data_IF_702738412700
#
_entry.id   IF_702738412700
#
_cell.length_a   1.000
_cell.length_b   1.000
_cell.length_c   1.000
_cell.angle_alpha   90.00
_cell.angle_beta   90.00
_cell.angle_gamma   90.00
#
_symmetry.space_group_name_H-M   'P 1'
#
loop_
_entity.id
_entity.type
_entity.pdbx_description
1 polymer ?
#
# COMPACT_ATOMS: atom_id res chain seq x y z
N UNK A 1 43.02 3.76 -47.39
CA UNK A 1 42.32 4.34 -47.61
C UNK A 1 40.93 3.67 -47.51
N UNK A 2 41.28 2.44 -47.92
CA UNK A 2 39.59 1.81 -47.96
C UNK A 2 39.36 1.10 -46.10
N UNK A 3 40.40 0.73 -45.46
CA UNK A 3 40.35 0.55 -44.13
C UNK A 3 39.76 1.30 -43.19
N UNK A 4 39.78 2.47 -43.05
CA UNK A 4 40.08 3.45 -42.18
C UNK A 4 38.55 3.83 -42.04
N UNK A 5 37.81 3.64 -43.14
CA UNK A 5 36.26 3.83 -43.48
C UNK A 5 35.89 2.83 -42.73
N UNK A 6 36.17 1.66 -42.53
CA UNK A 6 35.41 0.21 -41.91
C UNK A 6 35.71 0.15 -40.43
N UNK A 7 36.85 0.79 -40.11
CA UNK A 7 36.90 0.80 -38.65
C UNK A 7 36.19 1.95 -38.08
N UNK A 8 35.95 3.20 -38.76
CA UNK A 8 34.87 4.31 -38.35
C UNK A 8 33.31 4.24 -38.26
N UNK A 9 32.93 3.43 -39.31
CA UNK A 9 31.73 2.78 -39.21
C UNK A 9 31.38 1.67 -38.23
N UNK A 10 32.13 0.73 -38.45
CA UNK A 10 32.44 -0.47 -36.75
C UNK A 10 32.30 0.63 -35.35
N UNK A 11 33.17 1.23 -35.27
CA UNK A 11 32.69 2.64 -33.97
C UNK A 11 31.77 3.45 -33.73
N UNK A 12 31.04 3.55 -34.83
CA UNK A 12 29.90 4.63 -35.34
C UNK A 12 28.81 3.54 -34.82
N UNK A 13 28.78 2.40 -35.34
CA UNK A 13 27.64 1.13 -35.03
C UNK A 13 28.06 0.68 -33.61
N UNK A 14 29.15 0.03 -33.09
CA UNK A 14 29.02 0.20 -31.45
C UNK A 14 28.68 1.25 -30.34
N UNK A 15 28.84 2.61 -31.00
CA UNK A 15 28.09 3.74 -30.03
C UNK A 15 26.90 3.49 -30.52
N UNK A 16 26.19 3.40 -31.63
CA UNK A 16 24.91 3.44 -31.80
C UNK A 16 24.10 2.38 -30.96
N UNK A 17 24.67 0.76 -30.88
CA UNK A 17 24.24 0.06 -30.41
C UNK A 17 24.62 0.34 -28.88
N UNK A 18 25.80 0.71 -28.19
CA UNK A 18 25.51 1.10 -26.87
C UNK A 18 24.55 2.26 -26.25
N UNK A 19 24.29 3.33 -27.28
CA UNK A 19 23.27 4.18 -26.70
C UNK A 19 21.93 4.10 -26.85
N UNK A 20 21.53 2.80 -27.79
CA UNK A 20 20.38 2.01 -27.24
C UNK A 20 20.41 0.96 -26.50
N UNK A 21 20.99 0.16 -25.91
CA UNK A 21 21.66 -0.61 -24.44
C UNK A 21 20.75 0.26 -23.37
N UNK A 22 21.93 1.78 -23.47
CA UNK A 22 21.19 2.50 -22.30
C UNK A 22 20.06 2.80 -22.07
N UNK A 23 19.46 3.77 -23.32
CA UNK A 23 18.26 4.17 -23.40
C UNK A 23 17.07 2.67 -22.96
N UNK A 24 17.24 1.55 -23.51
CA UNK A 24 16.50 0.43 -23.27
C UNK A 24 16.56 0.39 -21.53
N UNK A 25 17.89 0.45 -21.06
CA UNK A 25 18.27 0.11 -19.51
C UNK A 25 17.40 1.17 -18.59
N UNK A 26 17.66 2.39 -19.03
CA UNK A 26 17.19 3.55 -18.47
C UNK A 26 15.61 3.31 -18.10
N UNK A 27 14.64 3.02 -19.41
CA UNK A 27 13.28 2.61 -19.88
C UNK A 27 12.66 1.20 -18.65
N UNK A 28 13.70 0.55 -18.77
CA UNK A 28 13.06 -0.57 -17.67
C UNK A 28 13.45 -0.47 -16.30
N UNK A 29 14.42 0.71 -16.35
CA UNK A 29 14.20 1.37 -14.76
C UNK A 29 13.32 1.96 -14.43
N UNK A 30 13.19 2.81 -14.96
CA UNK A 30 11.12 3.21 -15.19
C UNK A 30 10.49 3.18 -14.82
N UNK A 31 9.90 1.91 -15.59
CA UNK A 31 9.30 1.30 -15.61
C UNK A 31 9.04 0.39 -14.22
N UNK A 32 10.36 0.27 -13.59
CA UNK A 32 10.04 -0.81 -12.63
C UNK A 32 10.18 0.12 -11.49
N UNK A 33 10.62 1.39 -11.31
CA UNK A 33 9.78 2.66 -10.36
C UNK A 33 8.58 2.82 -10.58
N UNK A 34 8.30 2.95 -12.00
CA UNK A 34 6.74 3.10 -12.48
C UNK A 34 5.62 2.55 -11.34
N UNK A 35 6.23 1.11 -12.11
CA UNK A 35 5.41 -0.61 -11.50
C UNK A 35 5.05 -0.07 -9.86
N UNK A 36 6.24 -0.26 -8.85
CA UNK A 36 6.40 -0.34 -7.72
C UNK A 36 5.61 0.63 -6.78
N UNK A 37 5.53 1.81 -7.26
CA UNK A 37 4.52 3.22 -7.01
C UNK A 37 3.20 3.43 -7.18
N UNK A 38 2.96 2.58 -8.52
CA UNK A 38 1.90 2.13 -8.43
C UNK A 38 0.89 0.68 -7.75
N UNK A 39 2.07 0.20 -7.22
CA UNK A 39 2.10 -1.00 -6.49
C UNK A 39 1.79 -0.56 -5.26
N UNK A 40 2.36 0.83 -4.50
CA UNK A 40 2.46 1.13 -3.01
C UNK A 40 1.30 1.91 -2.94
N UNK A 41 0.66 2.81 -4.14
CA UNK A 41 -0.46 3.25 -4.35
C UNK A 41 -1.71 2.77 -4.03
N UNK A 42 -1.78 1.49 -4.78
CA UNK A 42 -3.12 0.33 -4.61
C UNK A 42 -2.96 0.07 -2.79
N UNK A 43 -1.85 -0.49 -2.65
CA UNK A 43 -1.40 -1.31 -1.08
C UNK A 43 -2.53 -0.22 -0.12
N UNK A 44 -2.06 1.30 -0.21
CA UNK A 44 -2.12 2.61 0.33
C UNK A 44 -3.81 2.57 0.12
N UNK A 45 -4.37 2.56 -0.92
CA UNK A 45 -5.69 3.06 -1.20
C UNK A 45 -6.52 1.80 -0.45
N UNK A 46 -6.09 0.57 -0.54
CA UNK A 46 -6.34 -0.76 0.25
C UNK A 46 -7.00 -0.74 1.73
N UNK A 47 -5.66 -0.29 2.74
CA UNK A 47 -5.42 0.00 3.59
C UNK A 47 -6.37 1.42 4.17
N UNK A 48 -6.48 2.21 3.33
CA UNK A 48 -7.55 3.31 3.95
C UNK A 48 -8.72 2.79 3.71
N UNK A 49 -9.11 1.99 2.92
CA UNK A 49 -10.71 2.09 2.45
C UNK A 49 -10.76 0.69 3.50
N UNK A 50 -10.15 -0.04 4.42
CA UNK A 50 -10.43 -0.87 4.86
C UNK A 50 -10.56 -0.05 6.40
N UNK A 51 -9.62 0.52 6.81
CA UNK A 51 -9.67 1.69 7.88
C UNK A 51 -11.08 2.46 7.66
N UNK A 52 -11.40 3.30 6.93
CA UNK A 52 -12.66 3.88 6.56
C UNK A 52 -14.03 3.08 7.09
N UNK A 53 -14.13 1.60 6.28
CA UNK A 53 -15.16 0.92 6.52
C UNK A 53 -15.31 -0.16 7.33
N UNK A 54 -13.97 -0.68 8.43
CA UNK A 54 -13.88 -0.59 9.57
C UNK A 54 -14.74 0.86 10.85
N UNK A 55 -14.50 2.01 10.25
CA UNK A 55 -14.89 3.11 11.10
C UNK A 55 -16.41 2.95 11.11
N UNK A 56 -17.02 2.81 9.44
CA UNK A 56 -18.41 2.77 9.27
C UNK A 56 -18.83 2.04 9.90
N UNK A 57 -18.60 0.75 10.02
CA UNK A 57 -18.88 -0.64 11.17
C UNK A 57 -19.28 -0.42 12.43
N UNK A 58 -17.98 0.00 12.60
CA UNK A 58 -17.76 0.39 14.54
C UNK A 58 -19.45 1.75 14.73
N UNK A 59 -19.35 2.71 14.18
CA UNK A 59 -20.76 3.48 13.64
C UNK A 59 -21.86 3.04 13.90
N UNK A 60 -21.91 2.01 12.62
CA UNK A 60 -23.10 1.45 12.43
C UNK A 60 -23.79 0.42 13.54
N UNK A 61 -22.55 -0.09 14.40
CA UNK A 61 -22.91 -1.22 15.37
C UNK A 61 -23.44 -0.42 16.70
N UNK A 62 -22.63 0.58 16.76
CA UNK A 62 -23.07 1.67 17.98
C UNK A 62 -24.02 2.25 17.87
N UNK A 63 -24.92 2.98 16.81
CA UNK A 63 -25.95 3.29 16.48
C UNK A 63 -27.16 2.22 16.58
N UNK A 64 -26.74 0.79 16.19
CA UNK A 64 -27.82 -0.30 16.70
C UNK A 64 -27.74 -0.57 17.71
N UNK A 65 -27.14 0.29 18.72
CA UNK A 65 -27.17 -0.02 20.69
C UNK A 65 -26.17 -1.51 20.82
N UNK A 66 -25.90 -1.57 19.67
CA UNK A 66 -24.27 -2.76 20.25
C UNK A 66 -23.58 -2.91 21.07
N UNK A 67 -23.63 -3.43 21.85
CA UNK A 67 -22.17 -3.54 22.80
C UNK A 67 -20.86 -3.31 22.53
N UNK A 68 -19.76 -2.60 22.00
CA UNK A 68 -18.74 -2.73 21.51
C UNK A 68 -18.11 -2.49 22.39
N UNK A 69 -17.53 -4.31 22.47
CA UNK A 69 -16.26 -4.75 23.40
C UNK A 69 -14.73 -5.02 22.85
N UNK A 70 -13.86 -5.45 23.60
CA UNK A 70 -12.79 -5.14 22.73
C UNK A 70 -12.46 -6.98 22.05
N UNK A 71 -13.63 -7.42 22.20
CA UNK A 71 -13.63 -9.30 21.66
C UNK A 71 -14.15 -9.06 20.51
N UNK A 72 -15.36 -7.80 20.98
CA UNK A 72 -16.06 -7.50 18.79
C UNK A 72 -15.10 -6.35 18.07
N UNK A 73 -14.35 -6.01 18.35
CA UNK A 73 -13.38 -5.30 18.00
C UNK A 73 -12.06 -6.21 17.23
N UNK A 74 -11.95 -7.16 18.13
CA UNK A 74 -10.67 -8.42 17.85
C UNK A 74 -10.98 -9.18 16.53
N UNK A 75 -12.72 -9.58 16.45
CA UNK A 75 -13.25 -10.10 15.68
C UNK A 75 -13.82 -9.59 14.54
N UNK A 76 -13.58 -8.37 14.64
CA UNK A 76 -13.32 -7.78 13.54
C UNK A 76 -12.26 -7.65 12.90
N UNK A 77 -11.92 -7.32 13.55
CA UNK A 77 -9.78 -7.45 13.38
C UNK A 77 -9.55 -8.56 11.94
N UNK A 78 -9.88 -9.97 12.76
CA UNK A 78 -9.46 -10.88 12.36
C UNK A 78 -10.74 -11.02 11.00
N UNK A 79 -11.73 -11.05 10.89
CA UNK A 79 -12.65 -10.77 9.55
C UNK A 79 -11.72 -9.94 8.34
N UNK A 80 -11.52 -8.72 8.59
CA UNK A 80 -10.31 -7.76 7.68
C UNK A 80 -9.08 -8.80 7.20
N UNK A 81 -8.74 -9.48 8.54
CA UNK A 81 -7.54 -9.80 7.88
C UNK A 81 -7.69 -11.18 7.36
N UNK A 82 -8.72 -11.99 7.05
CA UNK A 82 -9.12 -13.19 6.46
C UNK A 82 -9.70 -12.92 5.49
N UNK A 83 -10.59 -12.02 4.95
CA UNK A 83 -11.31 -11.69 4.03
C UNK A 83 -10.78 -10.67 3.19
N UNK A 84 -10.04 -9.91 3.50
CA UNK A 84 -9.54 -8.25 2.90
C UNK A 84 -8.05 -8.75 2.61
N UNK A 85 -7.52 -9.30 3.92
CA UNK A 85 -5.97 -9.02 3.27
C UNK A 85 -5.40 -8.46 3.96
N UNK A 86 -5.70 -7.56 5.11
CA UNK A 86 -5.41 -6.48 5.86
C UNK A 86 -5.51 -6.26 7.20
N UNK A 87 -4.58 -6.17 8.01
CA UNK A 87 -4.80 -6.28 9.00
C UNK A 87 -5.28 -5.16 9.73
N UNK A 88 -6.29 -5.31 10.52
CA UNK A 88 -7.31 -4.06 11.61
C UNK A 88 -6.97 -4.79 12.88
N UNK A 89 -6.56 -3.47 13.84
CA UNK A 89 -6.65 -3.78 14.81
C UNK A 89 -7.34 -2.44 15.24
N UNK A 90 -8.50 -2.81 16.55
CA UNK A 90 -9.08 -1.86 17.07
C UNK A 90 -9.39 -2.28 18.40
N UNK A 91 -8.99 -1.11 19.09
CA UNK A 91 -9.34 -1.18 20.44
C UNK A 91 -10.28 0.15 21.19
N UNK A 92 -11.05 -0.09 21.85
CA UNK A 92 -11.33 0.79 22.99
C UNK A 92 -10.73 1.24 23.83
N UNK A 93 -11.12 2.54 24.18
CA UNK A 93 -10.81 3.07 25.59
C UNK A 93 -12.03 4.06 25.83
N UNK A 94 -12.69 4.07 27.09
CA UNK A 94 -14.08 5.08 27.09
C UNK A 94 -14.80 4.99 26.20
N UNK A 95 -15.25 6.31 25.89
CA UNK A 95 -15.95 6.55 24.48
C UNK A 95 -15.53 6.49 23.18
N UNK A 96 -14.27 6.47 23.08
CA UNK A 96 -13.72 6.17 21.82
C UNK A 96 -13.11 5.25 21.45
N UNK A 97 -13.41 4.36 19.86
CA UNK A 97 -12.46 3.17 19.39
C UNK A 97 -11.58 3.55 18.39
N UNK A 98 -10.27 3.37 18.49
CA UNK A 98 -9.29 3.53 17.96
C UNK A 98 -8.89 2.30 16.97
N UNK A 99 -8.97 3.09 15.24
CA UNK A 99 -8.62 1.93 14.49
C UNK A 99 -7.69 1.75 14.04
N UNK A 100 -6.40 0.98 13.70
CA UNK A 100 -5.57 1.08 12.83
C UNK A 100 -5.53 -0.27 11.77
N UNK A 101 -5.39 0.09 10.82
CA UNK A 101 -5.37 -0.37 9.19
C UNK A 101 -3.80 -0.59 8.80
N UNK A 102 -2.91 -1.63 8.22
CA UNK A 102 -1.71 -1.46 7.94
C UNK A 102 -1.40 -2.74 7.06
N UNK A 103 -0.19 -2.35 5.87
CA UNK A 103 -0.42 -3.31 4.83
C UNK A 103 0.46 -4.70 5.74
N UNK A 104 1.71 -4.41 6.42
CA UNK A 104 2.22 -5.49 6.97
C UNK A 104 2.40 -5.22 8.77
N UNK A 105 2.24 -6.32 9.36
CA UNK A 105 3.24 -6.20 11.16
C UNK A 105 4.11 -5.67 11.06
N UNK A 106 4.94 -4.64 11.11
CA UNK A 106 6.67 -5.09 11.60
C UNK A 106 6.81 -3.23 11.81
N UNK A 107 7.74 -2.75 12.21
CA UNK A 107 8.63 -1.83 12.07
C UNK A 107 9.11 -1.54 10.91
N UNK A 108 8.57 -0.46 9.83
CA UNK A 108 8.67 0.18 8.33
C UNK A 108 7.72 1.38 7.90
N UNK A 109 8.08 1.70 7.17
CA UNK A 109 7.09 2.66 5.88
C UNK A 109 6.03 2.00 5.68
N UNK A 110 5.44 1.22 6.99
CA UNK A 110 4.06 1.07 5.83
C UNK A 110 2.76 2.33 5.93
N UNK A 111 2.30 1.79 4.91
CA UNK A 111 1.01 2.21 4.63
C UNK A 111 0.00 2.04 5.74
N UNK A 112 -0.20 3.25 6.47
CA UNK A 112 -1.22 2.96 7.70
C UNK A 112 -2.47 4.00 8.08
N UNK A 113 -3.33 3.32 7.88
CA UNK A 113 -4.50 4.33 8.35
C UNK A 113 -4.77 4.38 9.92
N UNK A 114 -5.18 5.56 10.41
CA UNK A 114 -5.61 5.72 11.98
C UNK A 114 -6.47 6.23 11.84
N UNK A 115 -7.98 5.53 12.42
CA UNK A 115 -9.38 6.47 12.53
C UNK A 115 -9.56 6.24 14.18
N UNK A 116 -10.15 7.11 14.66
CA UNK A 116 -11.02 7.36 15.87
C UNK A 116 -12.25 7.43 15.49
N UNK A 117 -12.87 6.68 16.30
CA UNK A 117 -14.68 7.04 16.32
C UNK A 117 -14.87 7.29 17.43
N UNK A 118 -15.83 7.77 17.89
CA UNK A 118 -16.72 8.00 19.39
C UNK A 118 -17.80 7.18 18.53
N UNK A 119 -18.01 6.31 19.82
CA UNK A 119 -19.15 5.36 20.04
C UNK A 119 -20.02 5.87 21.14
N UNK A 120 -19.94 6.98 21.75
CA UNK A 120 -20.98 7.55 22.86
C UNK A 120 -20.39 7.10 24.32
N UNK A 121 -21.34 7.25 25.35
CA UNK A 121 -21.14 6.72 26.80
C UNK A 121 -21.73 5.54 26.68
N UNK A 122 -21.18 4.36 27.37
CA UNK A 122 -22.26 3.18 27.64
C UNK A 122 -23.75 3.07 28.68
#
# INVERSE_FOLDING_TARGET
MREERGFVFSGLSLLLIFTVVLLLSAFLSSLRWGSEAISLKIGGRKVAFAGEDAAYNVRKLAGMGILIDNSVLRDLGLVYLQYGGVPVVAWRMENLVYIFASRTWGPGENARCVKVVDVGPL
#
